data_IF_690069202016
#
_entry.id   IF_690069202016
#
_cell.length_a   1.000
_cell.length_b   1.000
_cell.length_c   1.000
_cell.angle_alpha   90.00
_cell.angle_beta   90.00
_cell.angle_gamma   90.00
#
_symmetry.space_group_name_H-M   'P 1'
#
loop_
_entity.id
_entity.type
_entity.pdbx_description
1 polymer ?
#
# COMPACT_ATOMS: atom_id res chain seq x y z
N UNK A 1 16.01 39.61 34.32
CA UNK A 1 16.73 39.22 34.12
C UNK A 1 16.34 38.27 32.67
N UNK A 2 16.81 38.89 31.34
CA UNK A 2 17.57 39.79 30.78
C UNK A 2 18.78 38.88 30.46
N UNK A 3 19.01 38.21 29.55
CA UNK A 3 20.22 37.48 28.63
C UNK A 3 18.95 36.47 27.63
N UNK A 4 19.17 37.29 26.17
CA UNK A 4 19.77 37.73 24.97
C UNK A 4 21.48 37.99 25.00
N UNK A 5 21.95 38.01 23.98
CA UNK A 5 22.38 38.34 22.62
C UNK A 5 22.64 37.53 21.57
N UNK A 6 23.08 37.85 20.11
CA UNK A 6 22.24 37.16 19.40
C UNK A 6 23.50 36.76 17.90
N UNK A 7 22.86 36.17 16.84
CA UNK A 7 23.61 36.40 15.42
C UNK A 7 25.08 35.81 14.41
N UNK A 8 25.41 35.98 13.66
CA UNK A 8 24.31 35.64 12.13
C UNK A 8 24.92 35.11 11.27
N UNK A 9 24.05 34.94 9.79
CA UNK A 9 24.12 34.65 8.61
C UNK A 9 25.84 34.64 8.25
N UNK A 10 26.06 33.30 7.56
CA UNK A 10 26.95 33.44 6.07
C UNK A 10 26.02 33.19 4.48
N UNK A 11 25.70 33.63 4.12
CA UNK A 11 25.71 33.11 2.49
C UNK A 11 27.01 33.07 1.95
N UNK A 12 27.22 31.79 1.22
CA UNK A 12 28.16 32.52 0.47
C UNK A 12 27.87 31.34 -1.26
N UNK A 13 27.54 31.72 -2.51
CA UNK A 13 27.45 30.60 -3.82
C UNK A 13 28.61 30.27 -4.37
N UNK A 14 28.45 29.01 -4.51
CA UNK A 14 29.45 28.55 -5.26
C UNK A 14 28.93 27.43 -6.32
N UNK A 15 28.21 28.26 -7.47
CA UNK A 15 27.95 27.08 -8.77
C UNK A 15 29.11 26.75 -9.48
N UNK A 16 29.20 26.02 -10.64
CA UNK A 16 30.10 25.73 -10.96
C UNK A 16 31.23 25.12 -11.08
N UNK A 17 31.83 24.50 -11.25
CA UNK A 17 33.12 23.52 -11.94
C UNK A 17 33.17 22.56 -12.26
N UNK A 18 32.52 22.26 -13.66
CA UNK A 18 32.60 20.77 -14.13
C UNK A 18 33.50 21.10 -15.55
N UNK A 19 34.84 20.33 -15.45
CA UNK A 19 36.02 20.01 -15.87
C UNK A 19 36.87 19.06 -15.78
N UNK A 20 37.14 17.68 -16.26
CA UNK A 20 37.72 16.94 -17.04
C UNK A 20 39.10 16.89 -16.00
N UNK A 21 39.46 15.42 -16.01
CA UNK A 21 40.58 15.36 -15.71
C UNK A 21 40.66 13.40 -17.08
N UNK A 22 40.59 13.52 -18.17
CA UNK A 22 41.51 12.42 -18.77
C UNK A 22 42.21 12.85 -18.89
N UNK A 23 43.31 11.05 -19.14
CA UNK A 23 44.26 11.08 -18.95
C UNK A 23 45.84 11.53 -18.57
N UNK A 24 46.31 10.70 -17.87
CA UNK A 24 47.76 10.25 -17.19
C UNK A 24 48.05 8.76 -17.36
N UNK A 25 48.10 8.33 -18.43
CA UNK A 25 48.83 6.79 -18.73
C UNK A 25 50.45 6.88 -18.79
N UNK A 26 50.93 6.75 -17.38
CA UNK A 26 52.37 6.84 -17.48
C UNK A 26 52.65 5.69 -16.89
N UNK A 27 53.02 4.64 -17.51
CA UNK A 27 53.07 3.02 -17.14
C UNK A 27 54.49 2.82 -15.93
N UNK A 28 54.38 1.64 -15.45
CA UNK A 28 55.75 1.25 -14.56
C UNK A 28 55.35 -0.36 -14.32
N UNK A 29 55.65 -1.45 -14.74
CA UNK A 29 54.74 -3.19 -14.88
C UNK A 29 55.23 -3.35 -13.34
N UNK A 30 54.02 -4.01 -13.10
CA UNK A 30 53.84 -5.04 -12.12
C UNK A 30 52.76 -5.88 -12.64
N UNK A 31 53.03 -7.22 -13.11
CA UNK A 31 51.80 -8.11 -13.12
C UNK A 31 51.87 -8.66 -11.94
N UNK A 32 49.84 -8.40 -11.55
CA UNK A 32 49.08 -9.18 -10.94
C UNK A 32 48.00 -9.60 -11.79
N UNK A 33 47.59 -11.28 -11.14
CA UNK A 33 46.55 -11.57 -12.17
C UNK A 33 45.09 -11.08 -11.98
N UNK A 34 44.08 -11.09 -12.88
CA UNK A 34 42.89 -11.06 -12.68
C UNK A 34 41.54 -10.51 -11.52
N UNK A 35 41.05 -9.94 -11.81
CA UNK A 35 39.86 -9.23 -11.25
C UNK A 35 38.89 -8.88 -12.24
N UNK A 36 38.13 -9.30 -13.44
CA UNK A 36 37.32 -9.14 -14.23
C UNK A 36 35.79 -9.40 -14.49
N UNK A 37 35.24 -9.56 -13.07
CA UNK A 37 34.08 -9.88 -12.41
C UNK A 37 33.36 -8.78 -12.07
N UNK A 38 33.85 -7.37 -11.49
CA UNK A 38 33.21 -6.81 -10.61
C UNK A 38 32.62 -5.33 -11.81
N UNK A 39 33.07 -5.15 -12.53
CA UNK A 39 32.77 -4.30 -13.65
C UNK A 39 31.53 -4.50 -14.46
N UNK A 40 31.20 -5.75 -14.64
CA UNK A 40 29.86 -6.15 -15.89
C UNK A 40 29.09 -5.98 -14.78
N UNK A 41 29.24 -6.57 -13.81
CA UNK A 41 28.13 -6.75 -12.42
C UNK A 41 26.99 -4.99 -12.56
N UNK A 42 27.63 -4.28 -12.30
CA UNK A 42 27.20 -2.55 -11.99
C UNK A 42 26.48 -2.38 -13.21
N UNK A 43 27.05 -2.87 -14.43
CA UNK A 43 26.05 -2.21 -15.89
C UNK A 43 25.25 -2.72 -16.21
N UNK A 44 24.73 -4.31 -15.40
CA UNK A 44 23.89 -5.02 -15.80
C UNK A 44 22.77 -4.53 -14.79
N UNK A 45 22.95 -4.21 -13.57
CA UNK A 45 22.35 -3.28 -12.46
C UNK A 45 21.37 -2.41 -12.67
N UNK A 46 22.36 -1.47 -13.27
CA UNK A 46 22.03 -0.14 -14.02
C UNK A 46 20.99 0.09 -14.76
N UNK A 47 21.29 -1.03 -16.26
CA UNK A 47 20.80 -1.11 -17.26
C UNK A 47 19.52 -2.12 -16.86
N UNK A 48 19.19 -3.04 -15.95
CA UNK A 48 17.79 -3.22 -15.71
C UNK A 48 16.92 -2.47 -14.80
N UNK A 49 17.48 -2.19 -13.86
CA UNK A 49 16.51 -0.53 -13.31
C UNK A 49 16.23 0.74 -14.08
N UNK A 50 17.15 0.85 -15.25
CA UNK A 50 16.70 1.74 -15.97
C UNK A 50 14.85 1.42 -17.21
N UNK A 51 15.19 -0.36 -17.79
CA UNK A 51 14.40 -1.22 -18.37
C UNK A 51 13.03 -0.99 -17.84
N UNK A 52 13.08 -1.12 -16.31
CA UNK A 52 12.38 -1.32 -15.29
C UNK A 52 11.53 -0.05 -14.82
N UNK A 53 12.37 1.23 -14.93
CA UNK A 53 11.56 2.01 -14.70
C UNK A 53 10.77 2.74 -16.29
N UNK A 54 11.46 2.36 -17.40
CA UNK A 54 10.46 2.72 -18.77
C UNK A 54 9.70 1.86 -18.96
N UNK A 55 9.61 0.27 -18.53
CA UNK A 55 7.95 -0.28 -18.41
C UNK A 55 7.41 0.02 -17.48
N UNK A 56 7.60 0.86 -15.89
CA UNK A 56 6.28 1.57 -15.55
C UNK A 56 6.17 2.64 -15.76
N UNK A 57 7.12 3.78 -16.60
CA UNK A 57 6.49 5.10 -17.52
C UNK A 57 5.88 4.59 -18.61
N UNK A 58 6.12 3.50 -19.57
CA UNK A 58 4.96 3.17 -20.53
C UNK A 58 3.84 2.27 -19.96
N UNK A 59 3.80 1.89 -18.73
CA UNK A 59 2.40 1.33 -18.03
C UNK A 59 1.36 1.86 -17.58
N UNK A 60 2.37 3.47 -16.89
CA UNK A 60 1.41 4.36 -16.40
C UNK A 60 1.02 5.03 -17.49
N UNK A 61 1.52 5.19 -18.96
CA UNK A 61 1.08 6.03 -20.20
C UNK A 61 0.00 5.36 -20.57
N UNK A 62 0.00 4.30 -20.34
CA UNK A 62 -1.20 3.36 -21.40
C UNK A 62 -2.81 3.17 -20.12
N UNK A 63 -2.36 3.40 -18.87
CA UNK A 63 -3.31 3.34 -17.72
C UNK A 63 -4.39 4.85 -17.42
N UNK A 64 -3.68 5.63 -17.92
CA UNK A 64 -3.54 7.35 -17.39
C UNK A 64 -4.85 7.62 -18.64
N UNK A 65 -5.30 7.39 -19.53
CA UNK A 65 -6.19 7.62 -21.06
C UNK A 65 -7.32 6.83 -20.77
N UNK A 66 -7.61 5.77 -19.71
CA UNK A 66 -8.51 5.07 -19.65
C UNK A 66 -9.97 5.39 -18.47
N UNK A 67 -9.35 6.23 -17.92
CA UNK A 67 -10.45 7.04 -16.59
C UNK A 67 -10.06 8.41 -17.09
N UNK A 68 -11.23 9.32 -16.62
CA UNK A 68 -11.41 10.73 -16.12
C UNK A 68 -12.92 10.74 -15.24
N UNK A 69 -12.78 11.70 -14.33
CA UNK A 69 -13.76 12.35 -13.49
C UNK A 69 -13.79 12.53 -11.97
N UNK A 70 -14.65 12.17 -11.37
CA UNK A 70 -14.43 12.28 -9.97
C UNK A 70 -14.92 10.94 -9.77
N UNK A 71 -14.43 10.46 -8.52
CA UNK A 71 -14.17 9.25 -7.94
C UNK A 71 -14.15 9.40 -6.10
N UNK A 72 -15.08 9.19 -5.83
CA UNK A 72 -15.58 9.37 -4.44
C UNK A 72 -15.09 8.28 -3.22
N UNK A 73 -14.84 8.40 -2.09
CA UNK A 73 -14.42 6.95 -1.21
C UNK A 73 -14.57 7.41 0.15
N UNK A 74 -15.29 6.89 0.90
CA UNK A 74 -15.75 6.53 2.18
C UNK A 74 -14.88 5.55 3.16
N UNK A 75 -13.77 6.85 3.63
CA UNK A 75 -12.47 6.23 4.54
C UNK A 75 -12.68 5.98 6.22
N UNK A 76 -12.00 5.34 6.82
CA UNK A 76 -12.02 5.60 8.25
C UNK A 76 -11.14 6.02 9.04
N UNK A 77 -11.44 7.67 9.07
CA UNK A 77 -10.47 8.55 10.06
C UNK A 77 -9.59 9.25 8.58
N UNK A 78 -8.66 10.19 8.98
CA UNK A 78 -8.17 10.76 8.22
C UNK A 78 -6.74 9.95 8.31
N UNK A 79 -6.69 9.54 7.02
CA UNK A 79 -5.37 8.72 6.17
C UNK A 79 -4.17 9.39 5.95
N UNK A 80 -4.01 10.84 5.93
CA UNK A 80 -3.14 11.61 5.61
C UNK A 80 -2.70 12.51 6.90
N UNK A 81 -3.47 12.40 8.09
CA UNK A 81 -3.19 13.34 9.14
C UNK A 81 -1.62 12.99 10.17
N UNK A 82 -1.47 11.91 10.13
CA UNK A 82 0.11 11.51 10.42
C UNK A 82 1.16 10.65 9.44
N UNK A 83 1.87 10.87 8.99
CA UNK A 83 3.03 10.27 7.93
C UNK A 83 3.31 8.86 9.50
N UNK A 84 3.28 8.79 10.32
CA UNK A 84 3.79 7.68 11.13
C UNK A 84 2.38 7.04 11.71
N UNK A 85 1.24 6.97 11.74
CA UNK A 85 0.13 6.48 11.92
C UNK A 85 0.00 4.95 10.60
N UNK A 86 -0.20 4.03 10.90
CA UNK A 86 -0.20 2.77 9.93
C UNK A 86 -1.54 2.74 8.98
N UNK A 87 -2.63 4.01 9.35
CA UNK A 87 -3.48 3.82 8.24
C UNK A 87 -2.59 5.23 6.73
N UNK A 88 -1.67 5.30 7.11
CA UNK A 88 -1.12 6.14 6.08
C UNK A 88 -0.60 5.21 5.05
N UNK A 89 -0.41 4.32 5.02
CA UNK A 89 -0.04 3.05 4.11
C UNK A 89 -1.58 3.20 2.97
N UNK A 90 -2.56 3.74 3.34
CA UNK A 90 -3.17 3.91 2.59
C UNK A 90 -3.56 4.82 1.82
N UNK A 91 -2.87 6.41 2.05
CA UNK A 91 -2.75 7.71 1.53
C UNK A 91 -2.06 7.31 0.72
N UNK A 92 -0.32 6.81 0.97
CA UNK A 92 0.53 6.90 -0.15
C UNK A 92 0.12 5.85 -1.18
N UNK A 93 -0.57 4.43 -1.30
CA UNK A 93 -1.27 3.84 -2.29
C UNK A 93 -2.32 4.55 -3.51
N UNK A 94 -3.36 5.26 -2.52
CA UNK A 94 -3.95 6.34 -3.23
C UNK A 94 -3.12 7.64 -4.05
N UNK A 95 -2.52 7.93 -3.55
CA UNK A 95 -1.41 9.13 -4.30
C UNK A 95 -0.52 8.32 -5.39
N UNK A 96 -0.29 6.56 -5.27
CA UNK A 96 0.38 6.35 -6.32
C UNK A 96 -1.01 6.38 -7.14
N UNK A 97 -2.31 5.89 -6.96
CA UNK A 97 -3.03 5.65 -8.24
C UNK A 97 -3.60 6.90 -8.65
N UNK A 98 -3.35 8.29 -7.93
CA UNK A 98 -3.91 9.37 -8.50
C UNK A 98 -2.54 9.64 -9.58
N UNK A 99 -1.24 9.60 -9.50
CA UNK A 99 -0.20 9.82 -9.95
C UNK A 99 -0.35 9.16 -11.47
N UNK A 100 -0.86 7.30 -11.21
CA UNK A 100 -0.90 6.90 -12.42
C UNK A 100 -2.57 7.21 -13.09
N UNK A 101 -3.25 8.07 -13.12
CA UNK A 101 -4.95 8.40 -13.14
C UNK A 101 -4.75 9.69 -12.66
N UNK A 102 -3.94 10.50 -13.58
CA UNK A 102 -4.34 12.04 -13.41
C UNK A 102 -5.66 13.08 -13.49
N UNK A 103 -6.47 12.11 -14.85
CA UNK A 103 -7.36 12.32 -14.99
C UNK A 103 -9.01 12.22 -14.01
N UNK A 104 -8.59 11.84 -13.01
CA UNK A 104 -9.26 11.30 -12.04
C UNK A 104 -9.14 12.30 -11.06
N UNK A 105 -10.61 12.95 -10.59
CA UNK A 105 -10.22 13.58 -8.71
C UNK A 105 -10.85 12.57 -7.55
N UNK A 106 -9.52 12.58 -7.41
CA UNK A 106 -10.09 11.63 -5.82
C UNK A 106 -10.44 13.01 -4.79
N UNK A 107 -11.59 12.19 -4.19
CA UNK A 107 -12.48 12.59 -2.96
C UNK A 107 -12.72 12.11 -1.95
N UNK A 108 -12.55 12.23 -0.56
CA UNK A 108 -12.58 11.57 0.80
C UNK A 108 -13.57 12.07 1.39
N UNK A 109 -14.38 11.22 1.97
CA UNK A 109 -15.25 11.41 2.78
C UNK A 109 -15.35 10.42 4.02
N UNK A 110 -15.28 11.33 5.22
CA UNK A 110 -14.75 10.40 6.28
C UNK A 110 -16.44 9.91 6.57
N UNK A 111 -16.31 8.39 7.11
CA UNK A 111 -17.19 7.83 7.12
C UNK A 111 -17.86 7.93 8.88
N UNK A 112 -18.54 8.11 9.27
CA UNK A 112 -19.40 8.60 10.38
C UNK A 112 -19.05 7.99 11.96
N UNK A 113 -19.14 8.66 12.81
CA UNK A 113 -19.06 7.94 14.24
C UNK A 113 -17.46 7.32 14.69
N UNK A 114 -17.46 7.42 16.02
CA UNK A 114 -16.17 7.13 16.63
C UNK A 114 -15.86 5.24 16.68
N UNK A 115 -17.18 4.83 16.96
CA UNK A 115 -16.54 3.18 17.26
C UNK A 115 -17.10 2.29 16.02
N UNK A 116 -16.89 1.12 16.04
CA UNK A 116 -17.37 0.05 14.31
C UNK A 116 -18.88 0.17 14.60
N UNK A 117 -19.66 -0.01 15.36
CA UNK A 117 -20.63 0.08 15.55
C UNK A 117 -21.64 1.09 14.49
N UNK A 118 -20.79 2.73 14.94
CA UNK A 118 -21.61 4.12 14.57
C UNK A 118 -21.13 4.04 13.18
N UNK A 119 -19.85 3.14 12.37
CA UNK A 119 -19.02 3.45 11.04
C UNK A 119 -20.36 2.19 10.70
N UNK A 120 -20.77 0.88 10.75
CA UNK A 120 -21.91 0.50 10.42
C UNK A 120 -23.24 0.57 10.15
N UNK A 121 -23.61 1.77 10.81
CA UNK A 121 -24.66 2.28 11.49
C UNK A 121 -24.92 3.89 10.31
N UNK A 122 -23.92 4.23 10.00
CA UNK A 122 -23.48 4.94 8.83
C UNK A 122 -23.68 4.54 7.70
N UNK A 123 -22.70 3.63 7.27
CA UNK A 123 -23.06 2.57 6.01
C UNK A 123 -24.72 2.62 5.40
N UNK A 124 -25.03 1.78 6.43
CA UNK A 124 -26.32 0.93 6.49
C UNK A 124 -27.56 2.12 6.46
N UNK A 125 -27.27 3.21 6.86
CA UNK A 125 -28.28 4.77 6.97
C UNK A 125 -28.09 5.53 4.91
N UNK A 126 -26.87 5.64 4.73
CA UNK A 126 -26.17 5.82 3.77
C UNK A 126 -26.53 4.78 2.28
N UNK A 127 -26.71 3.76 2.35
CA UNK A 127 -26.67 2.68 1.56
C UNK A 127 -28.23 2.39 1.38
N UNK A 128 -29.68 2.76 2.48
CA UNK A 128 -31.04 2.71 2.38
C UNK A 128 -31.24 4.26 1.90
N UNK A 129 -30.43 4.89 1.75
CA UNK A 129 -30.90 6.43 0.95
C UNK A 129 -30.47 6.35 -0.48
N UNK A 130 -29.50 5.71 -0.91
CA UNK A 130 -28.64 5.53 -1.96
C UNK A 130 -27.88 6.72 -2.31
N UNK A 131 -26.99 6.57 -0.89
CA UNK A 131 -26.42 8.18 -0.88
C UNK A 131 -24.88 7.40 -0.56
N UNK A 132 -24.06 6.44 -0.85
CA UNK A 132 -23.15 5.66 -0.68
C UNK A 132 -22.33 6.35 -1.69
N UNK A 133 -20.78 6.86 -0.95
CA UNK A 133 -19.83 6.93 -2.41
C UNK A 133 -19.27 5.36 -3.07
N UNK A 134 -18.41 6.28 -4.22
CA UNK A 134 -18.24 5.19 -4.86
C UNK A 134 -17.68 3.77 -4.52
N UNK A 135 -16.54 4.14 -3.46
CA UNK A 135 -15.75 3.27 -2.73
C UNK A 135 -16.00 3.36 -1.25
N UNK A 136 -16.69 2.28 -0.55
CA UNK A 136 -16.87 2.39 0.92
C UNK A 136 -15.84 1.47 1.79
N UNK A 137 -14.83 2.32 2.61
CA UNK A 137 -14.26 1.16 3.30
C UNK A 137 -15.29 0.75 4.14
N UNK A 138 -15.03 -0.86 4.47
CA UNK A 138 -15.75 -1.68 5.38
C UNK A 138 -15.07 -2.96 5.74
N UNK A 139 -14.91 -2.95 7.24
CA UNK A 139 -14.30 -3.96 8.39
C UNK A 139 -15.47 -5.39 8.49
N UNK A 140 -14.72 -6.21 8.10
CA UNK A 140 -15.93 -7.15 8.23
C UNK A 140 -17.04 -7.24 8.02
N UNK A 141 -17.95 -6.87 6.32
CA UNK A 141 -18.51 -6.53 6.35
C UNK A 141 -19.78 -7.87 6.78
N UNK A 142 -20.83 -7.97 6.99
CA UNK A 142 -22.23 -8.86 7.52
C UNK A 142 -23.49 -9.03 6.04
N UNK A 143 -24.18 -9.99 5.53
CA UNK A 143 -25.24 -10.31 4.64
C UNK A 143 -25.87 -9.10 4.46
N UNK A 144 -26.09 -8.21 5.68
CA UNK A 144 -27.18 -7.28 4.95
C UNK A 144 -26.57 -5.85 4.65
N UNK A 145 -25.06 -6.09 3.72
CA UNK A 145 -24.54 -5.19 2.92
C UNK A 145 -24.63 -5.75 1.28
N UNK A 146 -24.65 -7.31 1.66
CA UNK A 146 -24.65 -8.01 0.18
C UNK A 146 -25.90 -8.44 -0.74
N UNK A 147 -25.83 -6.63 -1.01
CA UNK A 147 -27.34 -6.43 -2.06
C UNK A 147 -26.84 -6.29 -3.03
N UNK A 148 -27.47 -7.02 -4.37
CA UNK A 148 -27.03 -6.59 -5.85
C UNK A 148 -27.98 -5.63 -6.44
N UNK A 149 -28.90 -4.76 -5.18
CA UNK A 149 -29.93 -4.00 -5.90
C UNK A 149 -28.60 -2.38 -5.72
N UNK A 150 -27.94 -2.79 -4.99
CA UNK A 150 -27.46 -1.63 -3.98
C UNK A 150 -25.49 -1.45 -4.17
N UNK A 151 -24.93 -3.00 -3.83
CA UNK A 151 -23.60 -3.08 -4.51
C UNK A 151 -22.93 -3.75 -5.89
N UNK A 152 -22.64 -3.63 -6.36
CA UNK A 152 -21.48 -3.96 -7.45
C UNK A 152 -21.18 -5.25 -7.15
N UNK A 153 -21.78 -6.54 -8.38
CA UNK A 153 -20.93 -7.48 -8.41
C UNK A 153 -19.94 -8.20 -8.47
N UNK A 154 -18.77 -8.08 -7.66
CA UNK A 154 -17.44 -8.01 -8.13
C UNK A 154 -17.04 -9.36 -8.60
N UNK A 155 -17.73 -10.55 -8.55
CA UNK A 155 -17.58 -11.46 -9.02
C UNK A 155 -17.22 -11.94 -10.42
N UNK A 156 -17.35 -11.13 -11.97
CA UNK A 156 -16.96 -10.83 -12.93
C UNK A 156 -15.43 -10.48 -13.56
N UNK A 157 -15.42 -9.38 -12.70
CA UNK A 157 -14.54 -8.92 -13.07
C UNK A 157 -12.76 -9.27 -12.03
N UNK A 158 -13.60 -10.24 -10.99
CA UNK A 158 -12.28 -10.96 -10.47
C UNK A 158 -12.01 -12.16 -11.32
N UNK A 159 -12.64 -12.28 -12.32
CA UNK A 159 -12.12 -12.89 -13.63
C UNK A 159 -11.55 -12.72 -14.48
N UNK A 160 -11.42 -11.25 -14.54
CA UNK A 160 -10.49 -10.91 -15.58
C UNK A 160 -9.47 -9.86 -15.47
N UNK A 161 -8.02 -9.77 -16.37
CA UNK A 161 -6.65 -9.57 -16.51
C UNK A 161 -6.50 -8.41 -14.86
N UNK A 162 -5.45 -8.55 -13.84
CA UNK A 162 -5.62 -7.30 -13.65
C UNK A 162 -4.01 -6.67 -13.72
N UNK A 163 -4.14 -5.68 -14.03
CA UNK A 163 -3.19 -4.84 -15.26
C UNK A 163 -2.01 -4.07 -14.16
N UNK A 164 -2.66 -4.46 -12.63
CA UNK A 164 -1.56 -4.12 -11.54
C UNK A 164 -0.64 -5.21 -11.55
N UNK A 165 -0.94 -6.23 -12.09
CA UNK A 165 0.27 -7.21 -11.50
C UNK A 165 0.37 -8.40 -12.89
N UNK A 166 1.44 -9.53 -12.88
CA UNK A 166 1.65 -10.24 -13.60
C UNK A 166 0.49 -11.42 -14.23
N UNK A 167 -0.56 -11.38 -12.81
CA UNK A 167 -0.86 -12.59 -12.67
C UNK A 167 -2.25 -12.47 -13.49
N UNK A 168 -2.50 -14.16 -14.05
CA UNK A 168 -3.86 -13.93 -15.24
C UNK A 168 -4.92 -13.12 -14.87
N UNK A 169 -5.57 -13.33 -13.23
CA UNK A 169 -6.52 -12.34 -13.27
C UNK A 169 -6.92 -12.39 -11.93
N UNK A 170 -7.45 -11.11 -11.53
CA UNK A 170 -7.66 -10.49 -10.23
C UNK A 170 -8.16 -11.33 -9.26
N UNK A 171 -7.91 -12.84 -9.65
CA UNK A 171 -8.53 -13.01 -8.27
C UNK A 171 -6.99 -14.13 -7.59
N UNK A 172 -6.27 -13.95 -8.92
CA UNK A 172 -4.99 -14.78 -8.67
C UNK A 172 -3.77 -13.86 -7.41
N UNK A 173 -4.32 -12.52 -7.67
CA UNK A 173 -3.52 -11.89 -6.99
C UNK A 173 -3.92 -12.04 -5.07
N UNK A 174 -5.15 -12.71 -4.71
CA UNK A 174 -5.47 -12.73 -3.50
C UNK A 174 -4.70 -14.08 -2.66
N UNK A 175 -4.41 -13.79 -1.61
CA UNK A 175 -3.50 -14.75 -0.98
C UNK A 175 -4.52 -15.94 -0.81
N UNK A 176 -3.95 -17.48 -0.77
CA UNK A 176 -4.03 -18.60 -0.23
C UNK A 176 -5.42 -19.15 -1.26
N UNK A 177 -5.06 -18.80 -2.93
CA UNK A 177 -5.99 -19.34 -3.83
C UNK A 177 -7.80 -18.73 -4.06
N UNK A 178 -7.67 -17.13 -3.39
CA UNK A 178 -8.66 -16.44 -3.36
C UNK A 178 -9.47 -17.20 -1.98
N UNK A 179 -8.90 -17.49 -0.88
CA UNK A 179 -9.80 -18.01 0.45
C UNK A 179 -10.06 -17.14 1.23
N UNK A 180 -9.18 -15.74 0.91
CA UNK A 180 -9.08 -14.85 1.75
C UNK A 180 -10.54 -13.97 1.63
N UNK A 181 -11.49 -14.34 0.20
CA UNK A 181 -12.16 -13.79 -0.62
C UNK A 181 -14.07 -14.44 0.50
N UNK A 182 -13.34 -15.76 0.20
CA UNK A 182 -14.65 -16.80 0.97
C UNK A 182 -15.30 -16.33 1.75
N UNK A 183 -14.96 -15.73 2.70
CA UNK A 183 -15.47 -15.15 3.59
C UNK A 183 -16.55 -13.82 3.34
N UNK A 184 -16.16 -12.96 2.40
CA UNK A 184 -16.84 -11.90 1.83
C UNK A 184 -17.74 -12.49 0.95
N UNK A 185 -18.06 -13.65 0.58
CA UNK A 185 -18.69 -13.93 -0.49
C UNK A 185 -20.51 -13.83 -0.07
N UNK A 186 -21.58 -14.17 -0.59
CA UNK A 186 -22.56 -13.83 -0.46
C UNK A 186 -23.28 -15.43 -0.60
N UNK A 187 -24.54 -15.65 -0.13
CA UNK A 187 -25.37 -17.24 0.34
C UNK A 187 -24.97 -18.05 -1.23
N UNK A 188 -25.14 -16.80 -2.17
CA UNK A 188 -25.33 -18.02 -3.91
C UNK A 188 -23.20 -17.66 -4.10
N UNK A 189 -22.85 -17.40 -3.60
CA UNK A 189 -21.54 -16.96 -4.09
C UNK A 189 -20.88 -16.29 -4.64
N UNK A 190 -21.74 -14.64 -5.13
CA UNK A 190 -21.17 -13.64 -5.28
C UNK A 190 -20.27 -13.04 -4.20
N UNK A 191 -19.53 -11.95 -5.02
CA UNK A 191 -18.42 -11.03 -3.96
C UNK A 191 -18.62 -10.10 -4.13
N UNK A 192 -19.08 -9.05 -3.00
CA UNK A 192 -19.57 -7.47 -2.59
C UNK A 192 -18.32 -7.17 -2.50
N UNK A 193 -17.40 -7.59 -1.89
CA UNK A 193 -16.03 -6.63 -1.46
C UNK A 193 -14.99 -7.36 -1.68
N UNK A 194 -13.96 -6.43 -1.76
CA UNK A 194 -12.73 -7.64 -1.67
C UNK A 194 -12.00 -6.86 -0.16
N UNK A 195 -10.93 -8.17 0.14
CA UNK A 195 -9.71 -7.29 1.10
C UNK A 195 -8.46 -7.11 0.54
N UNK A 196 -7.64 -6.76 1.36
CA UNK A 196 -6.31 -6.39 0.41
C UNK A 196 -5.75 -7.76 -0.01
N UNK A 197 -4.62 -7.52 -1.07
CA UNK A 197 -3.99 -8.50 -1.74
C UNK A 197 -2.77 -9.37 -1.32
N UNK A 198 -3.12 -8.49 0.24
CA UNK A 198 -1.46 -9.18 0.81
C UNK A 198 -2.11 -9.50 1.67
N UNK A 199 -1.12 -10.68 2.10
CA UNK A 199 -1.61 -11.46 3.87
C UNK A 199 -1.42 -10.56 4.75
N UNK A 200 -1.30 -9.17 4.99
CA UNK A 200 -1.26 -8.57 5.99
C UNK A 200 -2.50 -8.28 7.07
N UNK A 201 -3.32 -8.12 6.65
CA UNK A 201 -5.25 -8.13 6.98
C UNK A 201 -5.56 -9.78 7.12
N UNK A 202 -4.72 -10.94 7.22
CA UNK A 202 -5.17 -12.31 7.49
C UNK A 202 -5.48 -11.64 9.10
N UNK A 203 -6.61 -11.93 9.89
CA UNK A 203 -6.70 -11.58 10.59
C UNK A 203 -6.71 -13.07 12.06
N UNK A 204 -5.26 -13.56 12.27
CA UNK A 204 -4.92 -14.61 12.71
C UNK A 204 -5.28 -14.49 14.99
N UNK A 205 -6.08 -15.03 15.34
CA UNK A 205 -6.02 -15.09 16.86
C UNK A 205 -4.79 -15.60 17.64
N UNK A 206 -4.40 -14.73 17.91
CA UNK A 206 -2.70 -15.13 18.29
C UNK A 206 -2.56 -14.83 20.00
N UNK A 207 -1.62 -15.31 20.63
CA UNK A 207 -1.58 -15.02 21.96
C UNK A 207 -0.69 -14.28 22.58
N UNK A 208 -0.70 -13.13 23.32
CA UNK A 208 0.78 -12.56 23.39
C UNK A 208 1.02 -12.33 24.51
N UNK A 209 1.84 -12.82 25.27
CA UNK A 209 2.27 -13.09 26.41
C UNK A 209 3.63 -12.08 26.67
N UNK A 210 4.07 -11.96 28.05
CA UNK A 210 5.74 -11.02 28.43
C UNK A 210 6.30 -11.77 29.25
N UNK A 211 7.16 -11.94 28.26
CA UNK A 211 8.44 -13.28 28.98
C UNK A 211 8.80 -12.76 29.98
N UNK A 212 9.09 -11.11 29.85
CA UNK A 212 9.99 -10.98 31.53
C UNK A 212 8.95 -11.01 32.91
N UNK A 213 7.86 -11.25 32.70
CA UNK A 213 6.75 -11.68 33.61
C UNK A 213 6.41 -12.84 34.33
N UNK A 214 7.02 -14.11 32.72
CA UNK A 214 6.76 -15.26 33.22
C UNK A 214 8.13 -15.83 33.79
N UNK A 215 9.17 -14.98 33.31
CA UNK A 215 10.49 -15.36 33.84
C UNK A 215 10.35 -15.07 35.46
N UNK A 216 9.76 -13.84 35.76
CA UNK A 216 9.88 -13.47 36.91
C UNK A 216 8.91 -14.07 37.96
N UNK A 217 7.99 -14.88 37.63
CA UNK A 217 7.51 -15.53 38.39
C UNK A 217 7.49 -16.98 38.15
N UNK A 218 8.62 -17.42 37.16
CA UNK A 218 8.85 -18.72 37.14
C UNK A 218 8.06 -19.56 36.97
N UNK A 219 6.99 -19.47 35.44
CA UNK A 219 5.99 -20.08 35.44
C UNK A 219 5.97 -20.15 33.68
N UNK A 220 6.03 -20.80 33.11
CA UNK A 220 6.06 -21.63 31.25
C UNK A 220 4.86 -20.91 30.55
N UNK A 221 5.18 -20.88 29.32
CA UNK A 221 3.99 -20.26 28.70
C UNK A 221 2.84 -21.73 28.23
N UNK A 222 1.46 -21.20 28.64
CA UNK A 222 0.52 -22.81 28.63
C UNK A 222 0.26 -22.97 27.37
N UNK A 223 0.43 -23.96 26.69
CA UNK A 223 0.63 -25.05 25.84
C UNK A 223 -1.01 -25.76 25.60
N UNK A 224 -1.86 -25.19 25.94
CA UNK A 224 -3.26 -26.29 26.40
C UNK A 224 -4.14 -25.15 26.87
N UNK A 225 -5.73 -24.80 27.21
CA UNK A 225 -6.55 -24.45 27.04
C UNK A 225 -7.00 -24.84 29.01
N UNK A 226 -6.05 -25.87 29.45
CA UNK A 226 -6.31 -26.33 30.92
C UNK A 226 -5.22 -25.36 31.71
N UNK A 227 -4.20 -25.08 31.25
CA UNK A 227 -2.87 -24.22 31.70
C UNK A 227 -2.87 -22.64 31.59
N UNK A 228 -4.32 -22.30 30.77
CA UNK A 228 -4.88 -20.58 30.98
C UNK A 228 -5.47 -20.65 32.23
#
# INVERSE_FOLDING_TARGET
MRRTHPYPTLIFIFSLMFLMLLAACGGTTTEETTDDAADTAVSEEEAASAEEMAAEESAAEEMADEFEGELTLAIWGQIDADPNHSAYSYHEILQQWNDLHPNVELKYELIGGTTVPDRFNWIATNMAAGTLPDVVMIYFPNDTYKDPELIVDLTPYLQEPNPYSDNPTWWDDFPFDGQVLKDYASANGEYFFVGPTQSGDTGVTTIIYNKTMFDDVGVEPPTTWAEF
#
